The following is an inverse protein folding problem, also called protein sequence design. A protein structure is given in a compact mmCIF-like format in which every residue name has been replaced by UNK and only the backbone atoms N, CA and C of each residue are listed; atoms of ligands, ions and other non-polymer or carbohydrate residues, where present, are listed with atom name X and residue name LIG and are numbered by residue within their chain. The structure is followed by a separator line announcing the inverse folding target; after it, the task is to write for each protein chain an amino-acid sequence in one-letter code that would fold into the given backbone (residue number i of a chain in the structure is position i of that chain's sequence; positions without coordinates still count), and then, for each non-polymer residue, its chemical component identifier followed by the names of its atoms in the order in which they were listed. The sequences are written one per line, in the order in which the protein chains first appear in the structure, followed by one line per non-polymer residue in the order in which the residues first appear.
data_IF_755018261804
#
_entry.id   IF_755018261804
#
_cell.length_a   1.000
_cell.length_b   1.000
_cell.length_c   1.000
_cell.angle_alpha   90.00
_cell.angle_beta   90.00
_cell.angle_gamma   90.00
#
_symmetry.space_group_name_H-M   'P 1'
#
loop_
_entity.id
_entity.type
_entity.pdbx_description
1 polymer ?
#
# COMPACT_ATOMS: atom_id res chain seq x y z
N UNK A 1 17.31 -32.45 33.10
CA UNK A 1 18.15 -32.12 31.85
C UNK A 1 16.61 -31.59 30.84
N UNK A 2 16.56 -30.20 30.51
CA UNK A 2 15.58 -29.57 30.02
C UNK A 2 15.16 -30.63 28.87
N UNK A 3 13.58 -31.09 28.33
CA UNK A 3 13.28 -30.91 27.37
C UNK A 3 12.47 -29.66 26.50
N UNK A 4 13.69 -28.97 26.15
CA UNK A 4 13.43 -27.37 25.28
C UNK A 4 13.26 -27.50 23.71
N UNK A 5 13.07 -28.64 23.03
CA UNK A 5 13.24 -29.20 21.77
C UNK A 5 12.20 -28.98 20.83
N UNK A 6 10.84 -29.20 21.97
CA UNK A 6 9.62 -29.41 20.69
C UNK A 6 8.98 -28.18 20.60
N UNK A 7 9.25 -28.05 19.05
CA UNK A 7 8.20 -27.17 18.34
C UNK A 7 8.16 -25.41 18.37
N UNK A 8 9.45 -25.35 17.91
CA UNK A 8 9.41 -24.19 17.15
C UNK A 8 9.33 -24.18 15.97
N UNK A 9 8.32 -24.08 14.90
CA UNK A 9 8.43 -24.26 13.73
C UNK A 9 8.04 -23.02 12.67
N UNK A 10 8.41 -21.91 13.93
CA UNK A 10 7.82 -20.39 13.00
C UNK A 10 9.30 -20.66 12.21
N UNK A 11 10.44 -21.38 12.07
CA UNK A 11 11.53 -21.19 10.97
C UNK A 11 11.06 -21.95 9.61
N UNK A 12 9.88 -23.04 9.96
CA UNK A 12 9.01 -23.98 8.64
C UNK A 12 8.20 -22.65 7.95
N UNK A 13 8.03 -22.22 8.69
CA UNK A 13 6.52 -20.70 8.26
C UNK A 13 7.28 -20.38 6.91
N UNK A 14 6.49 -20.31 5.65
CA UNK A 14 6.83 -19.18 4.54
C UNK A 14 6.76 -17.55 5.51
N UNK A 15 7.67 -17.19 5.30
CA UNK A 15 8.34 -15.59 5.68
C UNK A 15 8.85 -15.50 6.77
N UNK A 16 8.93 -16.74 7.12
CA UNK A 16 9.87 -16.34 8.88
C UNK A 16 11.51 -15.55 8.72
N UNK A 17 11.99 -15.98 7.58
CA UNK A 17 13.76 -14.66 7.27
C UNK A 17 12.82 -13.19 6.84
N UNK A 18 12.71 -12.39 7.49
CA UNK A 18 12.55 -11.19 7.49
C UNK A 18 13.51 -10.36 6.18
N UNK A 19 12.82 -10.19 5.30
CA UNK A 19 13.58 -9.55 4.42
C UNK A 19 12.85 -9.80 2.75
N UNK A 20 12.46 -10.84 2.55
CA UNK A 20 12.02 -11.85 1.21
C UNK A 20 10.79 -12.82 1.37
N UNK A 21 9.67 -12.79 2.29
CA UNK A 21 8.72 -13.39 2.47
C UNK A 21 7.95 -13.94 0.86
N UNK A 22 8.08 -15.75 1.03
CA UNK A 22 7.54 -16.28 -0.33
C UNK A 22 6.16 -16.59 0.12
N UNK A 23 4.93 -15.85 -0.53
CA UNK A 23 3.25 -16.01 0.02
C UNK A 23 3.12 -16.80 -0.97
N UNK A 24 3.91 -17.21 -2.55
CA UNK A 24 3.34 -17.71 -3.26
C UNK A 24 4.08 -18.93 -3.85
N UNK A 25 3.89 -20.06 -4.91
CA UNK A 25 4.15 -20.91 -4.82
C UNK A 25 5.44 -20.94 -6.24
N UNK A 26 5.44 -19.52 -6.91
CA UNK A 26 6.64 -19.05 -7.63
C UNK A 26 7.08 -17.62 -6.85
N UNK A 27 7.94 -17.66 -6.83
CA UNK A 27 8.80 -16.55 -6.19
C UNK A 27 8.70 -15.25 -6.66
N UNK A 28 8.59 -15.28 -8.00
CA UNK A 28 8.57 -14.65 -9.47
C UNK A 28 7.23 -13.61 -8.94
N UNK A 29 5.84 -14.34 -8.37
CA UNK A 29 4.71 -13.39 -8.25
C UNK A 29 4.85 -13.03 -7.27
N UNK A 30 5.61 -13.30 -5.89
CA UNK A 30 5.92 -12.51 -4.97
C UNK A 30 7.01 -11.04 -5.23
N UNK A 31 7.85 -11.06 -5.74
CA UNK A 31 8.49 -10.22 -6.46
C UNK A 31 7.57 -9.17 -7.69
N UNK A 32 6.57 -9.54 -8.27
CA UNK A 32 6.12 -8.85 -9.14
C UNK A 32 4.69 -8.07 -8.31
N UNK A 33 3.91 -8.43 -7.23
CA UNK A 33 3.39 -8.18 -6.58
C UNK A 33 4.16 -6.75 -5.68
N UNK A 34 5.20 -7.26 -5.12
CA UNK A 34 5.96 -5.82 -4.29
C UNK A 34 6.27 -4.90 -5.13
N UNK A 35 6.93 -5.22 -6.36
CA UNK A 35 6.95 -4.94 -7.43
C UNK A 35 5.31 -3.21 -7.83
N UNK A 36 4.85 -3.89 -7.75
CA UNK A 36 3.57 -2.96 -8.23
C UNK A 36 2.80 -2.53 -7.21
N UNK A 37 2.80 -3.18 -6.13
CA UNK A 37 3.28 -2.00 -4.75
C UNK A 37 3.64 -1.07 -4.68
N UNK A 38 4.99 -0.85 -4.78
CA UNK A 38 5.98 0.08 -4.50
C UNK A 38 5.47 1.16 -5.82
N UNK A 39 5.45 0.46 -7.39
CA UNK A 39 4.91 1.07 -8.11
C UNK A 39 3.60 2.08 -8.04
N UNK A 40 2.56 1.37 -7.21
CA UNK A 40 1.26 2.42 -6.82
C UNK A 40 1.53 3.30 -5.74
N UNK A 41 2.46 3.37 -4.74
CA UNK A 41 3.26 4.08 -3.70
C UNK A 41 3.54 5.31 -4.37
N UNK A 42 4.68 5.39 -5.02
CA UNK A 42 5.34 6.26 -5.83
C UNK A 42 4.40 7.08 -6.86
N UNK A 43 3.06 6.43 -7.40
CA UNK A 43 1.95 6.79 -8.28
C UNK A 43 1.14 7.54 -7.25
N UNK A 44 1.13 7.38 -6.27
CA UNK A 44 -0.04 7.81 -5.23
C UNK A 44 0.81 9.03 -4.30
N UNK A 45 2.00 9.38 -4.34
CA UNK A 45 3.11 10.12 -4.14
C UNK A 45 2.85 11.73 -5.14
N UNK A 46 3.29 10.93 -5.97
CA UNK A 46 2.96 11.90 -7.38
C UNK A 46 1.99 12.93 -7.26
N UNK A 47 0.62 12.30 -7.15
CA UNK A 47 -0.92 12.64 -7.34
C UNK A 47 -1.29 13.43 -6.82
N UNK A 48 -0.61 12.87 -5.00
CA UNK A 48 -0.74 14.06 -3.55
C UNK A 48 -0.20 15.33 -4.24
N UNK A 49 1.22 15.20 -4.71
CA UNK A 49 2.13 16.26 -5.01
C UNK A 49 1.17 17.25 -6.21
N UNK A 50 0.80 16.90 -7.76
CA UNK A 50 0.41 17.39 -8.31
C UNK A 50 -1.22 18.11 -8.00
N UNK A 51 -1.82 17.21 -6.54
CA UNK A 51 -3.07 18.02 -6.52
C UNK A 51 -2.80 19.49 -5.61
N UNK A 52 -1.80 18.79 -5.41
CA UNK A 52 -0.93 19.67 -4.38
C UNK A 52 -0.79 21.43 -5.05
N UNK A 53 0.03 21.05 -5.86
CA UNK A 53 0.05 21.89 -7.14
C UNK A 53 -0.63 23.02 -7.49
N UNK A 54 -2.22 21.81 -7.92
CA UNK A 54 -3.19 22.71 -8.57
C UNK A 54 -3.88 23.58 -7.46
N UNK A 55 -3.77 23.12 -6.10
CA UNK A 55 -4.40 24.03 -5.07
C UNK A 55 -4.08 25.03 -5.30
N UNK A 56 -2.57 24.90 -4.93
CA UNK A 56 -1.45 26.17 -4.99
C UNK A 56 -1.47 27.52 -6.19
N UNK A 57 -1.56 26.88 -7.36
CA UNK A 57 -2.64 27.71 -8.35
C UNK A 57 -3.51 28.15 -8.57
N UNK A 58 -4.32 27.58 -7.81
CA UNK A 58 -5.77 27.96 -7.80
C UNK A 58 -6.10 29.19 -6.93
N UNK A 59 -5.06 29.45 -5.97
CA UNK A 59 -4.99 30.03 -4.82
C UNK A 59 -4.18 31.06 -5.03
N UNK A 60 -3.26 31.59 -5.80
CA UNK A 60 -2.40 32.25 -6.65
C UNK A 60 -1.11 32.36 -5.82
N UNK A 61 -0.70 31.23 -4.59
CA UNK A 61 0.32 31.72 -4.11
C UNK A 61 1.45 31.25 -4.75
N UNK A 62 2.73 31.52 -4.77
CA UNK A 62 3.67 31.60 -5.25
C UNK A 62 4.08 30.03 -4.84
N UNK A 63 4.55 29.27 -6.10
CA UNK A 63 4.66 28.00 -6.06
C UNK A 63 6.54 28.07 -5.87
N UNK A 64 6.72 26.49 -4.71
CA UNK A 64 8.04 26.65 -4.52
C UNK A 64 8.13 25.10 -4.35
N UNK A 65 9.43 24.68 -4.14
CA UNK A 65 9.53 22.65 -4.53
C UNK A 65 9.45 22.50 -3.23
N UNK A 66 9.88 23.08 -1.84
CA UNK A 66 10.09 23.28 -0.57
C UNK A 66 8.18 23.30 0.03
N UNK A 67 7.47 24.33 -0.53
CA UNK A 67 5.97 24.04 -0.22
C UNK A 67 5.09 22.86 -0.68
N UNK A 68 5.70 22.31 -1.90
CA UNK A 68 4.84 21.22 -3.01
C UNK A 68 5.42 20.04 -1.71
N UNK A 69 6.85 19.70 -1.25
CA UNK A 69 7.39 18.77 -0.70
C UNK A 69 6.74 18.32 1.14
N UNK A 70 6.53 20.02 1.58
CA UNK A 70 6.58 19.64 2.94
C UNK A 70 4.89 20.10 3.27
N UNK A 71 3.81 20.84 2.40
CA UNK A 71 2.82 21.37 2.33
C UNK A 71 1.67 19.89 2.75
N UNK A 72 0.89 20.63 3.15
CA UNK A 72 -0.37 19.57 3.70
C UNK A 72 -1.43 19.97 2.51
N UNK A 73 -2.00 19.36 2.36
CA UNK A 73 -3.65 19.64 1.11
C UNK A 73 -4.59 20.14 2.64
N UNK A 74 -5.48 21.23 1.64
CA UNK A 74 -6.67 21.54 2.97
C UNK A 74 -7.31 20.47 3.14
N UNK A 75 -8.07 20.22 4.08
CA UNK A 75 -9.35 19.37 4.54
C UNK A 75 -9.79 18.67 3.31
N UNK A 76 -10.58 19.34 2.58
CA UNK A 76 -11.22 19.28 1.37
C UNK A 76 -10.90 18.62 0.28
N UNK A 77 -9.37 19.00 -0.06
CA UNK A 77 -8.59 18.29 -0.99
C UNK A 77 -8.30 17.18 -0.28
N UNK A 78 -7.50 16.86 1.15
CA UNK A 78 -7.72 15.82 1.33
C UNK A 78 -8.74 14.09 1.51
N UNK A 79 -9.52 15.06 1.85
CA UNK A 79 -10.87 13.83 1.71
C UNK A 79 -11.44 13.69 0.37
N UNK A 80 -10.75 14.58 -0.51
CA UNK A 80 -10.88 14.10 -1.83
C UNK A 80 -9.92 12.67 -2.76
N UNK A 81 -8.91 13.60 -2.19
CA UNK A 81 -7.64 12.53 -2.77
C UNK A 81 -7.77 11.03 -1.77
N UNK A 82 -8.44 10.96 -0.35
CA UNK A 82 -8.82 10.28 0.65
C UNK A 82 -9.71 8.92 -0.46
N UNK A 83 -10.76 9.68 -0.96
CA UNK A 83 -11.52 8.92 -1.98
C UNK A 83 -11.09 8.54 -3.41
N UNK A 84 -10.57 9.32 -3.92
CA UNK A 84 -9.67 8.87 -5.03
C UNK A 84 -8.58 7.63 -5.12
N UNK A 85 -7.81 7.84 -4.12
CA UNK A 85 -7.01 6.78 -3.41
C UNK A 85 -7.34 5.64 -2.85
N UNK A 86 -8.87 5.36 -2.51
CA UNK A 86 -9.97 4.04 -2.36
C UNK A 86 -10.40 3.73 -3.64
N UNK A 87 -10.69 4.45 -4.41
CA UNK A 87 -11.13 3.79 -6.04
C UNK A 87 -9.75 3.42 -6.68
N UNK A 88 -8.55 4.00 -6.15
CA UNK A 88 -7.03 3.54 -7.16
C UNK A 88 -7.28 1.89 -6.62
N UNK A 89 -7.25 2.10 -5.39
CA UNK A 89 -6.84 0.71 -4.69
C UNK A 89 -7.78 -0.49 -5.29
N UNK A 90 -9.19 -0.18 -5.10
CA UNK A 90 -10.54 -0.98 -5.50
C UNK A 90 -10.29 -1.42 -7.24
N UNK A 91 -9.85 -0.65 -8.17
CA UNK A 91 -9.31 -0.82 -9.20
C UNK A 91 -8.16 -1.70 -9.54
N UNK A 92 -7.30 -1.33 -8.95
CA UNK A 92 -5.46 -1.88 -9.64
C UNK A 92 -5.56 -3.54 -8.88
N UNK A 93 -5.91 -3.39 -7.45
CA UNK A 93 -5.19 -4.35 -6.01
C UNK A 93 -6.87 -4.84 -5.94
N UNK A 94 -8.28 -4.74 -6.18
CA UNK A 94 -9.11 -4.83 -5.91
C UNK A 94 -9.13 -6.87 -6.42
N UNK A 95 -9.14 -6.98 -7.77
CA UNK A 95 -8.87 -8.30 -7.86
C UNK A 95 -7.67 -9.35 -7.65
N UNK A 96 -6.77 -8.75 -6.87
CA UNK A 96 -5.74 -9.14 -6.34
C UNK A 96 -6.29 -9.91 -4.97
N UNK A 97 -6.95 -9.23 -4.40
CA UNK A 97 -7.83 -9.32 -3.16
C UNK A 97 -9.32 -10.34 -3.62
N UNK A 98 -9.93 -10.21 -4.70
CA UNK A 98 -11.04 -10.94 -5.60
C UNK A 98 -10.78 -12.77 -5.16
N UNK A 99 -9.53 -12.62 -5.62
CA UNK A 99 -9.01 -14.32 -5.91
C UNK A 99 -8.31 -15.02 -4.54
N UNK A 100 -7.69 -13.89 -3.95
CA UNK A 100 -6.86 -14.44 -2.64
C UNK A 100 -8.44 -15.08 -1.36
N UNK A 101 -9.55 -14.61 -2.05
CA UNK A 101 -10.53 -14.52 -0.48
C UNK A 101 -11.58 -15.75 -0.93
N UNK A 102 -10.88 -16.41 -2.12
CA UNK A 102 -12.22 -17.98 -2.27
C UNK A 102 -11.85 -19.02 -1.75
N UNK A 103 -11.00 -19.04 -0.46
CA UNK A 103 -11.11 -19.60 1.00
C UNK A 103 -10.99 -18.92 1.94
N UNK A 104 -12.58 -18.58 2.34
CA UNK A 104 -12.93 -18.24 3.68
C UNK A 104 -12.51 -16.45 4.87
N UNK A 105 -12.54 -15.97 4.33
CA UNK A 105 -12.52 -14.71 5.78
C UNK A 105 -13.65 -13.59 5.32
N UNK A 106 -14.68 -13.60 6.57
CA UNK A 106 -15.68 -12.89 5.77
C UNK A 106 -15.44 -11.10 6.09
N UNK A 107 -16.20 -10.64 5.35
CA UNK A 107 -15.77 -9.26 4.88
C UNK A 107 -15.94 -8.19 6.13
N UNK A 108 -15.89 -8.71 7.37
CA UNK A 108 -16.66 -7.86 8.76
C UNK A 108 -14.96 -7.26 9.55
N UNK A 109 -13.93 -7.65 8.85
CA UNK A 109 -12.82 -7.22 9.75
C UNK A 109 -11.86 -6.62 9.35
N UNK A 110 -12.44 -5.55 8.43
CA UNK A 110 -11.43 -4.34 7.84
C UNK A 110 -11.83 -3.16 7.87
N UNK A 111 -12.11 -2.95 9.26
CA UNK A 111 -12.78 -1.83 9.18
C UNK A 111 -12.00 -1.86 11.34
#
# INVERSE_FOLDING_TARGET
MSDKEATDFSEALAGFKRGNPAYFEHEVIDHLVGIVLELGAELSVTRDRLARLEETLANGDPVSLDELDTGRPSAELQARLDQERQAFIQRVYGRLYAQVGSDKADAKTAL
#
